data_IF_439806470757
#
_entry.id   IF_439806470757
#
_cell.length_a   1.000
_cell.length_b   1.000
_cell.length_c   1.000
_cell.angle_alpha   90.00
_cell.angle_beta   90.00
_cell.angle_gamma   90.00
#
_symmetry.space_group_name_H-M   'P 1'
#
loop_
_entity.id
_entity.type
_entity.pdbx_description
1 polymer ?
#
# COMPACT_ATOMS: atom_id res chain seq x y z
N UNK A 1 -8.73 -13.15 -8.90
CA UNK A 1 -8.83 -12.45 -7.44
C UNK A 1 -7.96 -11.49 -6.56
N UNK A 2 -7.94 -10.30 -6.06
CA UNK A 2 -6.83 -9.84 -5.79
C UNK A 2 -6.97 -10.70 -4.26
N UNK A 3 -5.83 -11.22 -3.66
CA UNK A 3 -6.43 -12.33 -2.22
C UNK A 3 -5.79 -10.59 -1.02
N UNK A 4 -7.23 -11.07 -0.32
CA UNK A 4 -7.28 -10.55 1.34
C UNK A 4 -7.16 -8.82 1.12
N UNK A 5 -7.13 -7.46 -0.24
CA UNK A 5 -7.62 -6.42 0.13
C UNK A 5 -6.57 -5.42 0.57
N UNK A 6 -6.09 -4.88 -0.24
CA UNK A 6 -4.94 -3.75 -0.02
C UNK A 6 -4.76 -3.16 -1.38
N UNK A 7 -5.32 -1.89 -1.28
CA UNK A 7 -4.94 -0.77 -2.64
C UNK A 7 -3.59 -0.45 -2.67
N UNK A 8 -2.95 0.31 -3.40
CA UNK A 8 -1.86 1.54 -3.50
C UNK A 8 -2.56 2.27 -4.32
N UNK A 9 -2.03 3.64 -4.00
CA UNK A 9 -2.50 5.04 -4.42
C UNK A 9 -0.98 5.39 -5.15
N UNK A 10 -1.20 5.12 -7.00
CA UNK A 10 -0.28 5.71 -7.80
C UNK A 10 -1.09 6.85 -8.90
N UNK A 11 -0.64 8.26 -8.75
CA UNK A 11 -0.73 9.26 -9.64
C UNK A 11 -2.42 9.40 -9.43
N UNK A 12 -2.56 9.67 -8.47
CA UNK A 12 -4.29 9.75 -8.00
C UNK A 12 -5.11 8.66 -8.00
N UNK A 13 -4.71 7.27 -8.06
CA UNK A 13 -5.48 6.20 -8.73
C UNK A 13 -5.46 5.07 -7.56
N UNK A 14 -6.06 4.40 -7.72
CA UNK A 14 -6.14 2.58 -6.07
C UNK A 14 -5.69 1.65 -7.36
N UNK A 15 -4.72 1.12 -7.18
CA UNK A 15 -4.76 -0.29 -7.56
C UNK A 15 -4.63 -1.18 -6.95
N UNK A 16 -5.62 -2.50 -6.87
CA UNK A 16 -5.81 -3.39 -6.73
C UNK A 16 -3.96 -4.09 -6.25
N UNK A 17 -3.66 -4.87 -4.92
CA UNK A 17 -2.94 -5.90 -4.84
C UNK A 17 -3.58 -7.28 -4.96
N UNK A 18 -2.38 -8.07 -6.31
CA UNK A 18 -2.94 -9.00 -6.54
C UNK A 18 -2.00 -10.37 -6.24
N UNK A 19 -2.03 -11.70 -5.98
CA UNK A 19 -1.09 -12.80 -6.38
C UNK A 19 -0.38 -12.66 -4.15
N UNK A 20 -0.03 -13.17 -3.87
CA UNK A 20 0.66 -13.33 -2.58
C UNK A 20 1.71 -12.30 -1.88
N UNK A 21 1.59 -11.50 -1.15
CA UNK A 21 2.52 -10.47 -0.45
C UNK A 21 3.67 -11.20 -0.36
N UNK A 22 5.12 -10.90 -0.84
CA UNK A 22 6.21 -11.27 -1.03
C UNK A 22 6.55 -11.01 0.14
N UNK A 23 7.97 -11.11 1.00
CA UNK A 23 8.81 -10.76 2.08
C UNK A 23 9.36 -9.63 1.38
N UNK A 24 9.68 -9.33 0.09
CA UNK A 24 10.20 -8.49 -0.31
C UNK A 24 9.32 -7.12 -1.23
N UNK A 25 8.10 -7.60 -1.93
CA UNK A 25 7.40 -6.74 -2.68
C UNK A 25 6.03 -7.03 -3.03
N UNK A 26 5.11 -6.51 -3.11
CA UNK A 26 4.28 -7.27 -3.65
C UNK A 26 3.69 -6.35 -4.89
N UNK A 27 2.66 -7.22 -6.04
CA UNK A 27 2.51 -7.25 -7.09
C UNK A 27 1.01 -5.83 -7.20
N UNK A 28 1.35 -5.29 -8.27
CA UNK A 28 0.01 -4.55 -8.05
C UNK A 28 -1.40 -4.87 -9.81
N UNK A 29 -1.98 -4.87 -9.99
CA UNK A 29 -2.95 -5.16 -11.22
C UNK A 29 -2.83 -3.60 -11.66
N UNK A 30 -2.64 -2.81 -12.95
CA UNK A 30 -2.75 -1.75 -13.18
C UNK A 30 -3.82 -1.40 -14.26
N UNK A 31 -4.09 -3.03 -15.04
CA UNK A 31 -5.25 -2.96 -16.01
C UNK A 31 -4.63 -2.37 -17.26
N UNK A 32 -5.47 -2.48 -18.23
CA UNK A 32 -4.78 -1.98 -19.57
C UNK A 32 -4.78 -0.56 -20.02
N UNK A 33 -4.68 0.54 -19.53
CA UNK A 33 -5.40 1.54 -19.67
C UNK A 33 -4.08 2.60 -18.43
N UNK A 34 -3.50 1.71 -17.71
CA UNK A 34 -2.70 2.33 -17.19
C UNK A 34 -1.66 3.21 -17.45
N UNK A 35 -1.56 4.36 -16.78
CA UNK A 35 -0.52 5.29 -17.13
C UNK A 35 0.27 5.38 -16.26
N UNK A 36 0.84 4.61 -15.46
CA UNK A 36 1.65 4.31 -14.47
C UNK A 36 3.20 4.18 -15.08
N UNK A 37 4.21 4.47 -14.45
CA UNK A 37 5.28 4.63 -15.06
C UNK A 37 6.34 4.51 -14.45
N UNK A 38 7.42 3.75 -14.39
CA UNK A 38 8.60 3.44 -13.74
C UNK A 38 9.47 4.64 -12.29
N UNK A 39 9.13 4.80 -11.90
CA UNK A 39 9.59 6.05 -10.89
C UNK A 39 8.44 6.83 -10.20
N UNK A 40 7.31 6.18 -10.56
CA UNK A 40 5.92 6.90 -9.99
C UNK A 40 6.16 6.35 -8.83
N UNK A 41 5.47 7.27 -7.86
CA UNK A 41 5.81 7.36 -6.02
C UNK A 41 4.34 5.81 -6.25
N UNK A 42 4.24 4.95 -5.36
CA UNK A 42 3.47 4.34 -5.18
C UNK A 42 3.22 3.99 -3.71
N UNK A 43 2.09 5.20 -2.89
CA UNK A 43 1.15 5.01 -1.42
C UNK A 43 0.79 3.76 -1.43
N UNK A 44 1.46 3.15 -0.32
CA UNK A 44 0.79 1.82 0.28
C UNK A 44 0.24 2.23 1.73
N UNK A 45 0.41 3.65 2.31
CA UNK A 45 -0.16 3.64 3.44
C UNK A 45 -0.20 5.59 3.84
N UNK A 46 -1.28 6.35 3.98
CA UNK A 46 -1.21 7.69 3.92
C UNK A 46 -2.76 8.01 3.89
N UNK A 47 -2.73 9.90 3.99
CA UNK A 47 -3.61 10.77 4.44
C UNK A 47 -4.98 10.57 3.06
N UNK A 48 -3.89 10.60 2.21
CA UNK A 48 -4.40 10.90 0.83
C UNK A 48 -5.32 10.45 0.31
N UNK A 49 -5.49 9.09 0.30
CA UNK A 49 -7.02 8.37 0.07
C UNK A 49 -7.78 7.46 1.37
N UNK A 50 -8.65 7.89 1.45
CA UNK A 50 -9.41 7.15 2.48
C UNK A 50 -8.88 5.43 2.85
N UNK A 51 -9.05 4.51 1.19
CA UNK A 51 -8.83 2.99 1.37
C UNK A 51 -7.49 2.98 1.88
N UNK A 52 -6.51 3.73 1.54
CA UNK A 52 -4.98 3.40 2.21
C UNK A 52 -4.63 4.28 3.17
N UNK A 53 -5.54 5.22 4.15
CA UNK A 53 -5.54 5.74 5.44
C UNK A 53 -5.18 4.67 6.55
N UNK A 54 -4.04 5.13 7.40
CA UNK A 54 -3.37 4.59 8.17
C UNK A 54 -4.27 3.29 9.45
N UNK A 55 -5.29 4.17 9.29
CA UNK A 55 -6.62 3.24 10.12
C UNK A 55 -7.62 2.75 9.40
N UNK A 56 -7.49 2.65 8.14
CA UNK A 56 -8.07 2.08 7.20
C UNK A 56 -7.63 0.63 7.39
N UNK A 57 -6.27 0.83 7.21
CA UNK A 57 -5.40 -0.19 6.92
C UNK A 57 -5.02 -1.20 7.78
N UNK A 58 -5.05 -0.30 9.06
CA UNK A 58 -5.08 -1.44 10.82
C UNK A 58 -6.37 -1.62 10.70
N UNK A 59 -7.94 -1.17 10.63
CA UNK A 59 -9.39 -1.78 10.88
C UNK A 59 -9.09 -3.05 9.37
N UNK A 60 -8.56 -2.79 8.33
CA UNK A 60 -8.83 -3.93 7.62
C UNK A 60 -7.98 -5.45 8.01
N UNK A 61 -6.69 -4.96 8.23
CA UNK A 61 -5.72 -6.17 8.89
C UNK A 61 -5.80 -6.40 10.24
N UNK A 62 -7.42 -6.13 10.88
CA UNK A 62 -7.80 -6.63 12.54
C UNK A 62 -6.53 -6.03 13.36
N UNK A 63 -5.73 -5.09 12.91
CA UNK A 63 -4.51 -4.71 13.88
C UNK A 63 -5.17 -2.99 14.48
N UNK A 64 -4.27 -2.78 15.43
CA UNK A 64 -3.74 -1.20 15.66
C UNK A 64 -3.02 -0.59 14.57
N UNK A 65 -3.42 0.47 14.95
CA UNK A 65 -2.57 1.88 13.83
C UNK A 65 -1.00 1.79 14.40
N UNK A 66 -0.90 1.32 15.91
CA UNK A 66 0.08 1.19 16.58
C UNK A 66 0.81 0.10 16.35
N UNK A 67 0.22 -1.11 16.13
CA UNK A 67 0.77 -2.05 15.69
C UNK A 67 1.44 -2.14 14.20
N UNK A 68 0.53 -1.65 13.29
CA UNK A 68 0.87 -1.47 11.61
C UNK A 68 2.50 -0.75 11.77
N UNK A 69 2.41 0.75 12.65
CA UNK A 69 3.65 1.41 12.11
C UNK A 69 4.69 1.16 12.77
N UNK A 70 4.45 0.69 14.23
CA UNK A 70 5.87 -0.29 15.43
C UNK A 70 6.23 -1.14 14.59
N UNK A 71 5.47 -2.24 13.78
CA UNK A 71 6.64 -2.65 13.19
C UNK A 71 6.67 -3.14 11.54
N UNK A 72 6.80 -1.61 11.31
CA UNK A 72 7.85 -1.19 9.91
C UNK A 72 9.09 -1.82 10.50
N UNK A 73 9.25 -2.43 8.98
CA UNK A 73 10.83 -3.13 9.14
C UNK A 73 11.94 -2.33 9.36
N UNK A 74 12.56 -2.67 10.23
CA UNK A 74 14.19 -1.75 10.39
C UNK A 74 15.15 -1.34 9.04
N UNK A 75 14.99 -2.28 8.13
CA UNK A 75 15.40 -1.52 6.55
C UNK A 75 14.26 -0.66 5.98
N UNK A 76 13.52 -0.31 6.35
CA UNK A 76 12.86 0.90 6.24
C UNK A 76 13.74 2.36 6.36
N UNK A 77 13.94 2.97 5.40
CA UNK A 77 14.58 4.35 5.73
C UNK A 77 13.62 5.42 6.21
N UNK A 78 14.21 5.95 7.08
CA UNK A 78 12.95 7.08 7.70
C UNK A 78 13.14 8.54 6.82
N UNK A 79 12.96 9.11 6.48
CA UNK A 79 13.02 10.51 5.99
C UNK A 79 12.16 11.56 6.82
N UNK A 80 12.85 12.95 7.53
CA UNK A 80 12.15 13.40 8.38
C UNK A 80 11.88 15.42 7.39
N UNK A 81 10.93 15.13 6.91
CA UNK A 81 10.25 16.54 5.85
C UNK A 81 9.92 17.30 6.92
#
# INVERSE_FOLDING_TARGET
AAVEGCEVLIGGRLYAVVGAVSASHTIVALGDEATVAVGDVATLVGPDDPAIHPNEVARRTGSSVYDVLMHLGQSLPRVVV
#
